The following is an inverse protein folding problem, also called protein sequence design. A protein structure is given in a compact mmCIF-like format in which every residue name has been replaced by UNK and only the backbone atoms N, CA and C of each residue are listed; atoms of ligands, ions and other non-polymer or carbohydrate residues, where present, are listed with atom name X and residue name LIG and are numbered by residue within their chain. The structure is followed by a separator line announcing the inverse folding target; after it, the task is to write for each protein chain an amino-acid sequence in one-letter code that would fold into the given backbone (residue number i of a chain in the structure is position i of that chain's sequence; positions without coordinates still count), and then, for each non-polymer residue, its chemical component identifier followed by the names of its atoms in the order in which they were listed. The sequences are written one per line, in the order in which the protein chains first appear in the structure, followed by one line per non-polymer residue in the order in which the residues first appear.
data_IF_175682951164
#
_entry.id   IF_175682951164
#
_cell.length_a   1.000
_cell.length_b   1.000
_cell.length_c   1.000
_cell.angle_alpha   90.00
_cell.angle_beta   90.00
_cell.angle_gamma   90.00
#
_symmetry.space_group_name_H-M   'P 1'
#
loop_
_entity.id
_entity.type
_entity.pdbx_description
1 polymer ?
#
# COMPACT_ATOMS: atom_id res chain seq x y z
N UNK A 1 21.09 -1.53 6.96
CA UNK A 1 19.81 -1.01 5.92
C UNK A 1 18.80 -1.81 5.63
N UNK A 2 18.53 -3.20 5.85
CA UNK A 2 17.58 -4.03 5.96
C UNK A 2 16.45 -4.20 6.58
N UNK A 3 17.54 -4.57 7.92
CA UNK A 3 17.05 -4.83 9.10
C UNK A 3 16.47 -3.33 10.10
N UNK A 4 16.81 -2.14 9.62
CA UNK A 4 16.10 -1.18 10.18
C UNK A 4 14.82 -0.99 9.24
N UNK A 5 14.86 -1.03 7.91
CA UNK A 5 13.55 -1.19 7.46
C UNK A 5 12.56 -2.10 7.83
N UNK A 6 12.54 -3.25 8.30
CA UNK A 6 11.73 -3.99 9.04
C UNK A 6 11.26 -4.08 9.99
N UNK A 7 12.48 -3.38 10.78
CA UNK A 7 11.81 -2.98 12.14
C UNK A 7 11.33 -1.57 12.42
N UNK A 8 11.10 -0.58 11.22
CA UNK A 8 10.44 0.48 11.17
C UNK A 8 9.17 -0.30 10.88
N UNK A 9 9.09 -1.14 9.15
CA UNK A 9 7.66 -1.37 9.29
C UNK A 9 7.22 -2.31 10.20
N UNK A 10 8.19 -2.88 11.29
CA UNK A 10 6.92 -3.96 11.89
C UNK A 10 6.33 -2.95 13.13
N UNK A 11 7.52 -2.10 13.45
CA UNK A 11 6.75 -0.91 14.23
C UNK A 11 5.67 -0.09 13.59
N UNK A 12 4.97 -0.19 12.67
CA UNK A 12 4.27 0.79 11.86
C UNK A 12 2.73 -0.69 11.62
N UNK A 13 3.33 -1.27 11.57
CA UNK A 13 2.27 -2.43 11.63
C UNK A 13 1.75 -2.67 12.93
N UNK A 14 2.99 -2.94 14.04
CA UNK A 14 2.57 -2.96 15.42
C UNK A 14 1.29 -1.68 15.97
N UNK A 15 2.11 -0.20 15.54
CA UNK A 15 1.09 0.87 16.07
C UNK A 15 -0.15 0.46 15.16
N UNK A 16 -0.32 0.85 14.05
CA UNK A 16 -1.37 0.39 13.43
C UNK A 16 -2.35 -0.46 13.13
N UNK A 17 -1.82 -1.67 13.56
CA UNK A 17 -3.00 -2.48 14.40
C UNK A 17 -3.84 -2.49 15.65
N UNK A 18 -3.30 -1.34 16.36
CA UNK A 18 -3.65 -1.03 17.74
C UNK A 18 -4.76 0.74 17.49
N UNK A 19 -4.30 0.95 16.60
CA UNK A 19 -5.07 2.32 15.81
C UNK A 19 -6.64 1.32 14.70
N UNK A 20 -6.32 0.32 14.22
CA UNK A 20 -7.54 -0.36 13.73
C UNK A 20 -8.33 -0.62 14.94
N UNK A 21 -8.04 -1.22 15.81
CA UNK A 21 -8.56 -1.56 17.24
C UNK A 21 -9.79 -0.24 17.78
N UNK A 22 -9.30 0.55 17.30
CA UNK A 22 -10.32 1.87 17.87
C UNK A 22 -10.93 2.69 16.86
N UNK A 23 -10.49 2.77 15.80
CA UNK A 23 -11.20 3.20 14.74
C UNK A 23 -11.80 2.96 13.26
N UNK A 24 -11.50 1.39 13.51
CA UNK A 24 -11.84 0.28 12.35
C UNK A 24 -11.03 0.65 11.45
N UNK A 25 -11.01 -1.07 10.51
CA UNK A 25 -10.17 -1.25 9.27
C UNK A 25 -10.42 -0.46 8.47
N UNK A 26 -12.08 -0.68 7.99
CA UNK A 26 -12.10 0.01 6.88
C UNK A 26 -11.72 2.04 6.58
N UNK A 27 -11.73 2.89 8.08
CA UNK A 27 -11.14 4.23 8.07
C UNK A 27 -9.54 3.96 8.18
N UNK A 28 -8.80 3.26 8.56
CA UNK A 28 -7.05 2.65 8.66
C UNK A 28 -6.94 2.42 6.92
N UNK A 29 -7.18 2.02 6.65
CA UNK A 29 -6.93 1.51 5.23
C UNK A 29 -7.02 3.02 4.43
N UNK A 30 -8.04 3.77 4.57
CA UNK A 30 -8.42 5.06 3.33
C UNK A 30 -6.89 6.06 3.96
N UNK A 31 -6.62 6.06 5.14
CA UNK A 31 -6.15 7.32 5.99
C UNK A 31 -4.56 6.61 5.50
N UNK A 32 -4.51 5.24 5.74
CA UNK A 32 -3.09 4.65 5.23
C UNK A 32 -2.72 4.86 3.57
N UNK A 33 -3.46 4.62 2.72
CA UNK A 33 -3.67 5.03 1.18
C UNK A 33 -3.36 6.03 0.84
N UNK A 34 -4.45 7.27 1.69
CA UNK A 34 -4.27 8.40 1.47
C UNK A 34 -3.09 9.17 1.54
N UNK A 35 -2.25 8.74 2.91
CA UNK A 35 -1.18 9.68 3.46
C UNK A 35 0.21 8.85 2.48
N UNK A 36 0.28 7.31 2.23
CA UNK A 36 1.09 7.07 1.49
C UNK A 36 1.17 7.92 0.23
N UNK A 37 0.05 7.76 -0.72
CA UNK A 37 -0.42 8.91 -1.84
C UNK A 37 0.14 10.20 -2.23
N UNK A 38 -0.65 10.96 -0.70
CA UNK A 38 0.11 12.35 -0.63
C UNK A 38 1.87 11.91 -0.30
N UNK A 39 2.56 11.59 0.29
CA UNK A 39 3.45 11.06 0.19
C UNK A 39 4.13 10.75 -0.59
N UNK A 40 3.88 9.66 -1.34
CA UNK A 40 4.56 9.41 -2.78
C UNK A 40 4.76 10.68 -3.60
N UNK A 41 3.56 11.30 -3.79
CA UNK A 41 3.48 12.27 -4.86
C UNK A 41 4.05 13.73 -4.43
N UNK A 42 4.49 14.37 -3.19
CA UNK A 42 5.29 14.92 -2.60
C UNK A 42 6.91 14.26 -2.65
N UNK A 43 7.09 12.81 -2.68
CA UNK A 43 8.85 12.45 -3.09
C UNK A 43 8.92 12.39 -4.91
N UNK A 44 7.92 12.30 -5.42
CA UNK A 44 8.12 11.88 -6.75
C UNK A 44 8.37 13.88 -7.05
N UNK A 45 7.47 14.90 -6.84
CA UNK A 45 8.22 16.13 -7.36
C UNK A 45 9.50 16.52 -6.41
N UNK A 46 9.13 16.15 -5.77
CA UNK A 46 10.79 16.53 -4.96
C UNK A 46 11.87 15.85 -5.58
N UNK A 47 11.84 14.72 -6.50
CA UNK A 47 12.87 13.91 -7.06
C UNK A 47 12.78 14.42 -8.18
N UNK A 48 11.75 14.75 -9.16
CA UNK A 48 12.20 15.86 -10.03
C UNK A 48 12.84 17.02 -10.22
N UNK A 49 12.38 17.77 -9.49
CA UNK A 49 13.04 18.69 -8.76
C UNK A 49 14.55 18.71 -8.55
N UNK A 50 15.33 17.23 -7.91
CA UNK A 50 16.54 17.30 -7.58
C UNK A 50 17.40 16.85 -8.84
N UNK A 51 16.40 16.37 -10.65
CA UNK A 51 17.57 15.82 -11.39
C UNK A 51 17.46 14.33 -11.59
N UNK A 52 16.20 14.18 -10.32
CA UNK A 52 16.09 12.16 -10.65
C UNK A 52 17.22 11.50 -9.68
N UNK A 53 18.15 12.21 -8.66
CA UNK A 53 18.87 11.53 -7.76
C UNK A 53 19.31 12.37 -6.72
N UNK A 54 17.85 12.16 -5.62
CA UNK A 54 18.02 12.66 -4.39
C UNK A 54 18.56 11.97 -3.36
N UNK A 55 19.15 13.06 -2.29
CA UNK A 55 20.29 12.67 -1.45
C UNK A 55 19.64 11.09 -0.62
N UNK A 56 20.60 10.14 -0.70
CA UNK A 56 20.00 8.94 -0.53
C UNK A 56 19.54 8.50 0.80
N UNK A 57 20.16 9.55 2.10
CA UNK A 57 19.34 8.98 3.10
C UNK A 57 18.00 9.90 3.70
N UNK A 58 17.07 10.69 2.60
CA UNK A 58 16.28 11.47 2.68
C UNK A 58 15.36 10.55 2.00
N UNK A 59 15.60 9.90 1.10
CA UNK A 59 14.81 9.57 0.35
C UNK A 59 14.99 8.09 0.83
N UNK A 60 15.61 7.43 0.91
CA UNK A 60 15.51 5.94 1.77
C UNK A 60 14.16 5.80 2.86
N UNK A 61 14.93 7.29 3.96
CA UNK A 61 13.54 6.86 5.21
C UNK A 61 12.24 7.46 4.69
N UNK A 62 12.25 8.19 3.55
CA UNK A 62 10.70 8.83 2.79
C UNK A 62 9.99 6.96 2.87
N UNK A 63 11.36 6.61 1.41
CA UNK A 63 10.35 5.26 0.72
C UNK A 63 10.40 4.39 1.91
N UNK A 64 10.39 4.22 2.98
CA UNK A 64 10.85 3.34 4.19
C UNK A 64 9.30 3.90 4.80
N UNK A 65 9.43 4.71 5.01
CA UNK A 65 7.77 5.34 5.98
C UNK A 65 6.70 4.98 4.65
N UNK A 66 6.84 5.33 3.29
CA UNK A 66 5.71 4.66 2.11
C UNK A 66 5.65 3.27 2.29
N UNK A 67 6.75 2.62 1.99
CA UNK A 67 6.16 1.19 2.28
C UNK A 67 5.77 0.23 3.76
N UNK A 68 5.93 1.33 4.77
CA UNK A 68 5.25 0.76 6.17
C UNK A 68 3.75 0.99 6.38
N UNK A 69 3.20 2.28 5.36
CA UNK A 69 2.38 2.30 5.56
C UNK A 69 1.52 1.36 4.67
N UNK A 70 2.02 1.18 3.28
CA UNK A 70 1.24 -0.25 2.57
C UNK A 70 1.42 -1.23 2.99
N UNK A 71 2.23 -1.67 3.71
CA UNK A 71 2.61 -3.08 4.44
C UNK A 71 1.45 -3.39 5.34
N UNK A 72 1.20 -2.59 6.32
CA UNK A 72 -0.27 -2.88 7.17
C UNK A 72 -1.62 -2.52 6.04
N UNK A 73 -1.88 -1.57 5.22
CA UNK A 73 -2.74 -2.31 4.40
C UNK A 73 -3.01 -3.73 3.68
N UNK A 74 -2.04 -4.37 3.35
CA UNK A 74 -2.22 -5.10 3.05
C UNK A 74 -2.91 -6.36 3.82
N UNK A 75 -2.72 -6.75 4.87
CA UNK A 75 -3.28 -7.48 5.85
C UNK A 75 -4.71 -7.30 6.37
N UNK A 76 -4.78 -6.20 5.84
CA UNK A 76 -6.50 -5.63 6.29
C UNK A 76 -6.99 -5.90 5.28
N UNK A 77 -6.91 -5.51 4.25
CA UNK A 77 -7.63 -5.65 2.99
C UNK A 77 -7.82 -7.33 2.64
N UNK A 78 -6.64 -8.10 2.74
CA UNK A 78 -6.74 -9.77 2.94
C UNK A 78 -8.26 -10.27 3.53
N UNK A 79 -7.79 -9.32 5.03
CA UNK A 79 -8.98 -10.41 5.89
C UNK A 79 -10.27 -9.99 5.39
N UNK A 80 -10.53 -8.27 5.43
CA UNK A 80 -11.94 -8.06 5.12
C UNK A 80 -12.13 -8.69 3.90
N UNK A 81 -11.22 -9.29 2.27
CA UNK A 81 -11.81 -9.61 1.55
C UNK A 81 -12.00 -11.26 1.47
N UNK A 82 -11.95 -11.95 2.74
CA UNK A 82 -11.75 -13.19 3.25
C UNK A 82 -13.39 -13.34 4.30
N UNK A 83 -13.66 -12.10 4.83
CA UNK A 83 -14.41 -12.18 6.02
C UNK A 83 -16.39 -12.67 5.35
N UNK A 84 -16.92 -12.70 3.91
CA UNK A 84 -17.67 -13.34 3.56
C UNK A 84 -17.52 -14.63 2.99
N UNK A 85 -15.97 -14.88 3.02
CA UNK A 85 -15.84 -16.13 2.04
C UNK A 85 -16.12 -17.47 2.59
N UNK A 86 -16.45 -17.87 3.66
CA UNK A 86 -16.84 -18.80 4.48
C UNK A 86 -15.96 -19.95 4.04
N UNK A 87 -16.47 -21.27 3.84
CA UNK A 87 -16.10 -22.53 3.09
C UNK A 87 -15.51 -22.31 1.55
N UNK A 88 -15.77 -21.04 1.02
CA UNK A 88 -14.78 -21.00 -0.24
C UNK A 88 -13.49 -19.91 0.23
N UNK A 89 -12.94 -19.80 1.55
CA UNK A 89 -11.96 -18.86 1.89
C UNK A 89 -10.91 -19.50 1.18
N UNK A 90 -10.52 -20.61 0.95
CA UNK A 90 -9.24 -21.29 0.79
C UNK A 90 -8.96 -21.16 -0.93
N UNK A 91 -10.10 -21.27 -1.47
CA UNK A 91 -10.20 -20.82 -3.26
C UNK A 91 -9.80 -19.52 -3.23
N UNK A 92 -10.51 -18.30 -2.31
CA UNK A 92 -10.46 -17.00 -2.32
C UNK A 92 -9.11 -16.48 -2.00
N UNK A 93 -8.72 -16.95 -1.31
CA UNK A 93 -7.28 -16.79 -0.49
C UNK A 93 -6.11 -17.60 -2.01
N UNK A 94 -6.27 -18.29 -2.49
CA UNK A 94 -5.23 -18.59 -3.96
C UNK A 94 -5.35 -17.66 -4.78
N UNK A 95 -6.90 -17.25 -5.50
CA UNK A 95 -7.24 -16.33 -6.29
C UNK A 95 -6.36 -14.68 -6.05
N UNK A 96 -6.57 -14.49 -4.46
CA UNK A 96 -6.07 -12.91 -4.03
C UNK A 96 -4.37 -13.13 -4.10
N UNK A 97 -3.97 -14.46 -3.98
CA UNK A 97 -2.41 -14.59 -3.93
C UNK A 97 -2.15 -14.41 -5.82
N UNK A 98 -2.65 -15.53 -6.61
CA UNK A 98 -2.47 -15.46 -7.86
C UNK A 98 -2.34 -14.09 -8.35
N UNK A 99 -3.78 -13.36 -8.24
CA UNK A 99 -4.07 -12.15 -8.88
C UNK A 99 -2.81 -11.16 -8.54
N UNK A 100 -2.22 -11.35 -7.08
CA UNK A 100 -1.64 -9.80 -6.67
C UNK A 100 -0.10 -10.51 -6.81
N UNK A 101 0.01 -11.69 -7.31
CA UNK A 101 1.33 -11.85 -7.84
C UNK A 101 1.74 -11.78 -9.07
N UNK A 102 0.72 -12.60 -9.67
CA UNK A 102 0.58 -12.69 -11.45
C UNK A 102 0.45 -11.08 -12.26
N UNK A 103 -0.85 -10.53 -11.87
CA UNK A 103 -1.19 -9.38 -11.80
C UNK A 103 0.50 -7.90 -11.09
N UNK A 104 0.35 -8.21 -10.19
CA UNK A 104 1.85 -7.34 -9.63
C UNK A 104 2.71 -7.71 -10.18
N UNK A 105 3.30 -8.69 -10.99
CA UNK A 105 4.12 -9.14 -12.05
C UNK A 105 4.18 -8.55 -13.18
N UNK A 106 2.92 -8.58 -13.93
CA UNK A 106 2.71 -7.77 -15.00
C UNK A 106 3.00 -6.40 -15.08
N UNK A 107 2.20 -6.00 -14.16
CA UNK A 107 2.69 -4.14 -13.48
C UNK A 107 3.51 -3.61 -13.47
N UNK A 108 4.56 -4.61 -12.45
CA UNK A 108 6.13 -4.36 -12.01
C UNK A 108 6.49 -4.49 -13.26
N UNK A 109 6.78 -5.19 -14.59
CA UNK A 109 7.53 -5.39 -15.79
C UNK A 109 7.31 -3.95 -16.30
N UNK A 110 6.30 -3.20 -16.85
CA UNK A 110 6.12 -1.83 -16.93
C UNK A 110 6.89 -0.99 -16.49
N UNK A 111 6.70 -0.72 -15.53
CA UNK A 111 7.66 -0.17 -14.42
C UNK A 111 9.08 -0.31 -14.49
N UNK A 112 9.68 -1.34 -14.57
CA UNK A 112 10.81 -2.28 -14.23
C UNK A 112 11.83 -1.27 -15.38
N UNK A 113 10.97 -1.41 -16.81
CA UNK A 113 11.57 -0.99 -17.93
C UNK A 113 12.24 0.59 -17.98
N UNK A 114 10.96 1.32 -17.30
CA UNK A 114 11.60 2.56 -16.90
C UNK A 114 12.54 3.16 -16.19
N UNK A 115 12.99 2.29 -15.25
CA UNK A 115 13.86 2.09 -14.01
C UNK A 115 15.26 1.88 -15.10
N UNK A 116 15.64 2.55 -15.79
CA UNK A 116 17.27 2.82 -16.03
C UNK A 116 17.97 3.63 -15.78
N UNK A 117 17.65 4.97 -15.17
CA UNK A 117 18.34 5.80 -14.58
C UNK A 117 18.37 7.05 -13.44
N UNK A 118 16.95 6.68 -13.31
CA UNK A 118 16.21 7.16 -12.15
C UNK A 118 15.57 6.87 -11.23
N UNK A 119 15.41 6.99 -9.87
CA UNK A 119 14.07 6.40 -9.07
C UNK A 119 13.26 7.33 -9.06
N UNK A 120 12.75 8.77 -9.72
CA UNK A 120 11.16 9.05 -10.22
C UNK A 120 10.79 7.90 -10.59
N UNK A 121 10.73 6.71 -11.66
CA UNK A 121 9.80 6.05 -11.99
C UNK A 121 8.98 5.47 -10.80
N UNK A 122 9.85 4.83 -10.30
CA UNK A 122 9.53 4.09 -8.82
C UNK A 122 8.33 4.94 -8.05
N UNK A 123 8.73 5.65 -7.69
CA UNK A 123 7.45 6.97 -6.94
C UNK A 123 7.05 6.96 -7.66
N UNK A 124 6.73 7.55 -9.22
CA UNK A 124 5.51 8.04 -9.73
C UNK A 124 4.45 6.50 -9.61
N UNK A 125 5.26 5.78 -9.79
CA UNK A 125 4.12 4.46 -9.92
C UNK A 125 3.32 4.02 -8.68
N UNK A 126 4.21 4.06 -7.36
CA UNK A 126 3.56 4.26 -6.15
C UNK A 126 2.66 5.13 -6.04
N UNK A 127 2.37 6.49 -6.75
CA UNK A 127 1.41 7.10 -6.38
C UNK A 127 0.12 6.86 -7.57
N UNK A 128 0.62 6.58 -8.25
CA UNK A 128 -0.28 5.95 -9.76
C UNK A 128 -1.38 4.96 -8.92
N UNK A 129 -0.53 4.00 -9.12
CA UNK A 129 -0.97 2.30 -8.06
C UNK A 129 -1.68 2.59 -7.05
N UNK A 130 -1.40 3.70 -5.99
CA UNK A 130 -1.74 4.10 -4.68
C UNK A 130 -3.31 4.51 -5.16
N UNK A 131 -3.23 5.75 -5.99
CA UNK A 131 -4.30 6.19 -6.65
C UNK A 131 -5.58 5.19 -6.85
N UNK A 132 -4.99 4.05 -7.82
CA UNK A 132 -5.73 3.31 -7.96
C UNK A 132 -6.23 2.53 -7.14
N UNK A 133 -5.65 1.70 -6.24
CA UNK A 133 -5.66 1.51 -4.74
C UNK A 133 -6.91 2.26 -3.94
N UNK A 134 -6.62 3.25 -3.98
CA UNK A 134 -7.42 4.63 -3.29
C UNK A 134 -8.86 4.33 -3.78
N UNK A 135 -9.15 4.49 -4.96
CA UNK A 135 -10.26 4.58 -5.48
C UNK A 135 -10.95 3.27 -5.08
N UNK A 136 -10.57 2.56 -5.40
CA UNK A 136 -11.26 0.66 -4.99
C UNK A 136 -11.50 0.89 -3.46
N UNK A 137 -10.99 1.34 -3.23
CA UNK A 137 -10.84 1.13 -1.31
C UNK A 137 -11.85 2.30 -1.06
N UNK A 138 -12.21 3.21 -1.62
CA UNK A 138 -13.20 4.16 -1.48
C UNK A 138 -14.24 3.61 -2.34
N UNK A 139 -14.39 3.36 -3.09
CA UNK A 139 -15.73 2.46 -3.60
C UNK A 139 -15.81 1.17 -3.16
N UNK A 140 -15.20 0.37 -2.69
CA UNK A 140 -15.50 -0.93 -1.31
C UNK A 140 -16.04 -0.12 -0.45
N UNK A 141 -15.71 0.69 0.21
CA UNK A 141 -16.22 1.32 1.39
C UNK A 141 -17.69 1.90 1.40
N UNK A 142 -17.89 2.55 0.07
CA UNK A 142 -19.42 2.75 -0.36
C UNK A 142 -20.17 1.84 -0.40
N UNK A 143 -19.83 0.34 -1.13
CA UNK A 143 -20.75 -0.72 -1.51
C UNK A 143 -20.96 -1.62 -0.23
N UNK A 144 -20.03 -1.31 1.25
CA UNK A 144 -20.37 -1.88 2.33
C UNK A 144 -21.10 -1.16 3.48
N UNK A 145 -22.50 -1.87 2.43
CA UNK A 145 -23.45 -1.99 3.67
C UNK A 145 -23.22 -3.47 4.19
N UNK A 146 -22.66 -3.20 5.63
CA UNK A 146 -23.32 -4.64 6.62
C UNK A 146 -23.67 -3.43 7.63
N UNK A 147 -25.65 -2.98 8.04
CA UNK A 147 -25.85 -3.61 9.08
C UNK A 147 -26.35 -4.76 9.82
N UNK A 148 -25.65 -5.59 10.57
CA UNK A 148 -25.87 -6.30 10.95
C UNK A 148 -24.72 -6.47 12.76
N UNK A 149 -25.32 -6.65 13.65
CA UNK A 149 -26.53 -6.73 14.64
C UNK A 149 -26.20 -6.45 15.96
N UNK A 150 -26.65 -5.88 16.57
CA UNK A 150 -26.81 -5.98 18.08
C UNK A 150 -26.89 -7.31 18.43
#
# INVERSE_FOLDING_TARGET
YFAGMSLCMGAVIYAGSRVVKRVGSDRVIVVALSSAVTLSTAVALWSWQAGGRPAFLTWFVLITVINGLRTLVTPLIQAQAMEPMGELAGTAAAVIGTVSLGGGAVLASFVDRAIAGSVTPLVVSYAGYGVIGLAFALWARRHRTVPIGR
#
